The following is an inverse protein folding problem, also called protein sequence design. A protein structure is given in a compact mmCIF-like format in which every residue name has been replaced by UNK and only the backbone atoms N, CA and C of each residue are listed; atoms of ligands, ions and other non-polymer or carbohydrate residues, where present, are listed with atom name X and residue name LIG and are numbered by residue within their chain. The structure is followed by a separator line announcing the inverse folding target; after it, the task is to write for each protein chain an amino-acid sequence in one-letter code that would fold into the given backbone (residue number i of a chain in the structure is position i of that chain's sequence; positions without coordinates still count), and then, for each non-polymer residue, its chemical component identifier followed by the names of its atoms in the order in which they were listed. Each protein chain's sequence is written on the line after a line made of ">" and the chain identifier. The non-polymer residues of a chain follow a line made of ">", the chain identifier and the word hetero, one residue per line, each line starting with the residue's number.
data_IF_810747051566
#
_entry.id   IF_810747051566
#
_cell.length_a   1.000
_cell.length_b   1.000
_cell.length_c   1.000
_cell.angle_alpha   90.00
_cell.angle_beta   90.00
_cell.angle_gamma   90.00
#
_symmetry.space_group_name_H-M   'P 1'
#
loop_
_entity.id
_entity.type
_entity.pdbx_description
1 polymer ?
#
# COMPACT_ATOMS: atom_id res chain seq x y z
N UNK A 1 21.88 10.11 1.84
CA UNK A 1 20.52 9.98 0.77
C UNK A 1 19.63 9.41 1.27
N UNK A 2 18.47 10.19 2.16
CA UNK A 2 17.32 9.72 2.05
C UNK A 2 17.12 8.55 1.30
N UNK A 3 16.53 7.27 1.90
CA UNK A 3 16.10 6.13 1.20
C UNK A 3 14.58 6.78 0.61
N UNK A 4 14.26 6.28 -0.81
CA UNK A 4 13.16 6.75 -1.47
C UNK A 4 11.91 6.20 -0.81
N UNK A 5 10.65 7.16 -0.02
CA UNK A 5 9.53 6.77 0.29
C UNK A 5 9.72 5.84 1.58
N UNK A 6 11.24 5.99 2.27
CA UNK A 6 10.89 5.60 3.54
C UNK A 6 9.82 6.81 4.77
N UNK A 7 8.96 6.77 5.09
CA UNK A 7 8.17 6.71 6.03
C UNK A 7 8.40 7.68 7.45
N UNK A 8 8.79 8.70 7.52
CA UNK A 8 9.36 9.86 8.32
C UNK A 8 8.51 9.76 10.03
N UNK A 9 8.94 10.22 11.06
CA UNK A 9 8.12 10.08 12.36
C UNK A 9 6.88 11.26 12.73
N UNK A 10 7.21 11.83 11.59
CA UNK A 10 5.78 13.44 11.89
C UNK A 10 4.84 12.79 10.63
N UNK A 11 5.82 11.77 9.60
CA UNK A 11 4.25 11.04 8.49
C UNK A 11 3.30 10.27 9.45
N UNK A 12 4.43 9.73 10.10
CA UNK A 12 3.38 8.56 11.59
C UNK A 12 2.74 9.32 12.42
N UNK A 13 3.24 10.42 13.34
CA UNK A 13 1.92 11.28 13.78
C UNK A 13 0.71 11.42 13.36
N UNK A 14 1.10 11.94 12.03
CA UNK A 14 0.26 12.70 11.12
C UNK A 14 -0.90 11.54 10.01
N UNK A 15 -0.73 10.21 10.36
CA UNK A 15 -1.30 9.48 9.54
C UNK A 15 -2.70 9.35 10.10
N UNK A 16 -3.72 8.75 8.96
CA UNK A 16 -5.07 8.39 8.96
C UNK A 16 -5.45 7.85 10.24
N UNK A 17 -5.39 8.08 11.18
CA UNK A 17 -6.12 7.50 12.38
C UNK A 17 -6.64 5.93 12.05
N UNK A 18 -7.26 5.42 10.85
CA UNK A 18 -8.07 4.21 10.90
C UNK A 18 -7.00 3.60 9.97
N UNK A 19 -5.40 3.84 9.69
CA UNK A 19 -4.49 3.26 8.36
C UNK A 19 -3.83 3.60 9.22
N UNK A 20 -3.27 3.97 10.69
CA UNK A 20 -2.32 3.98 11.09
C UNK A 20 -1.09 3.25 10.50
N UNK A 21 0.36 3.29 10.00
CA UNK A 21 1.55 2.05 9.77
C UNK A 21 1.70 1.64 11.26
N UNK A 22 2.28 0.12 10.60
CA UNK A 22 2.48 -0.77 11.97
C UNK A 22 4.17 -0.94 11.87
N UNK A 23 4.98 -1.33 12.79
CA UNK A 23 6.60 -1.32 12.22
C UNK A 23 6.20 -2.91 11.63
N UNK A 24 6.91 -3.01 10.50
CA UNK A 24 7.70 -4.26 9.62
C UNK A 24 8.49 -4.62 10.63
N UNK A 25 8.64 -6.90 10.66
CA UNK A 25 9.29 -7.10 10.84
C UNK A 25 10.46 -7.45 10.36
N UNK A 26 11.55 -7.66 10.22
CA UNK A 26 13.09 -7.83 9.95
C UNK A 26 12.45 -8.85 8.62
N UNK A 27 12.74 -8.16 7.12
CA UNK A 27 12.50 -9.31 6.38
C UNK A 27 13.44 -10.41 6.36
N UNK A 28 12.89 -11.41 6.25
CA UNK A 28 13.55 -12.98 6.25
C UNK A 28 14.82 -13.01 4.73
N UNK A 29 15.69 -13.31 4.89
CA UNK A 29 16.79 -13.57 3.92
C UNK A 29 16.50 -14.83 3.11
N UNK A 30 15.38 -15.24 2.79
CA UNK A 30 15.00 -16.03 1.69
C UNK A 30 13.27 -15.74 1.36
N UNK A 31 12.68 -14.71 1.97
CA UNK A 31 11.38 -14.02 1.49
C UNK A 31 11.07 -14.09 -0.32
N UNK A 32 9.97 -15.68 -0.61
CA UNK A 32 10.04 -16.00 -2.21
C UNK A 32 9.50 -14.34 -2.34
N UNK A 33 10.02 -13.46 -3.03
CA UNK A 33 9.81 -12.19 -3.54
C UNK A 33 8.67 -12.32 -4.60
N UNK A 34 7.72 -11.41 -4.43
CA UNK A 34 7.11 -10.74 -5.29
C UNK A 34 7.89 -10.56 -6.59
N UNK A 35 7.89 -10.97 -7.98
CA UNK A 35 8.76 -10.54 -8.58
C UNK A 35 9.27 -9.49 -8.80
N UNK A 36 10.53 -8.94 -9.08
CA UNK A 36 11.40 -7.82 -9.13
C UNK A 36 10.36 -6.57 -9.37
N UNK A 37 10.44 -5.61 -8.93
CA UNK A 37 9.20 -4.23 -9.75
C UNK A 37 10.20 -3.01 -9.81
N UNK A 38 10.92 -2.66 -10.56
CA UNK A 38 12.30 -1.23 -10.21
C UNK A 38 11.64 -0.20 -11.33
N UNK A 39 11.59 0.85 -10.56
CA UNK A 39 11.80 2.15 -11.41
C UNK A 39 12.73 3.05 -11.68
N UNK A 40 13.14 2.94 -12.52
CA UNK A 40 14.42 4.34 -13.13
C UNK A 40 13.34 5.47 -13.06
N UNK A 41 13.52 6.54 -12.26
CA UNK A 41 12.65 7.50 -12.50
C UNK A 41 13.78 8.87 -12.88
N UNK A 42 13.59 9.59 -13.72
CA UNK A 42 14.81 10.33 -14.45
C UNK A 42 13.95 11.87 -14.37
N UNK A 43 14.10 13.30 -13.88
CA UNK A 43 13.38 14.63 -13.89
C UNK A 43 14.55 15.77 -15.05
N UNK A 44 13.70 16.02 -15.98
CA UNK A 44 14.37 17.28 -16.23
C UNK A 44 15.07 18.65 -15.36
N UNK A 45 15.34 18.54 -15.16
CA UNK A 45 15.90 19.41 -13.21
C UNK A 45 14.25 20.02 -12.47
N UNK A 46 13.25 19.21 -13.07
CA UNK A 46 12.24 19.94 -12.20
C UNK A 46 11.72 19.10 -10.66
N UNK A 47 11.09 19.65 -9.86
CA UNK A 47 11.15 18.90 -8.96
C UNK A 47 9.57 18.44 -8.89
N UNK A 48 9.56 17.08 -8.60
CA UNK A 48 8.37 16.04 -8.75
C UNK A 48 7.88 15.20 -7.12
N UNK A 49 6.78 15.98 -6.59
CA UNK A 49 6.34 15.04 -5.37
C UNK A 49 5.69 13.73 -6.22
N UNK A 50 5.78 12.55 -5.46
CA UNK A 50 4.95 11.43 -5.75
C UNK A 50 4.46 11.01 -4.21
N UNK A 51 3.26 10.06 -4.90
CA UNK A 51 2.64 9.25 -3.78
C UNK A 51 3.14 7.76 -4.09
N UNK A 52 3.30 7.23 -3.41
CA UNK A 52 3.29 5.64 -3.39
C UNK A 52 1.67 5.01 -3.15
N UNK A 53 1.73 4.38 -3.60
CA UNK A 53 0.29 3.49 -3.62
C UNK A 53 0.17 1.88 -4.46
N UNK A 54 -0.90 1.45 -3.71
CA UNK A 54 -1.31 0.10 -4.60
C UNK A 54 -2.77 -0.31 -5.44
N UNK A 55 -2.29 -0.89 -6.34
CA UNK A 55 -4.04 -1.14 -7.25
C UNK A 55 -3.71 -2.59 -6.94
N UNK A 56 -5.28 -3.53 -7.14
CA UNK A 56 -5.14 -4.63 -6.95
C UNK A 56 -5.51 -4.63 -8.79
N UNK A 57 -4.99 -5.99 -9.04
CA UNK A 57 -5.16 -6.49 -10.35
C UNK A 57 -6.44 -6.15 -10.98
N UNK A 58 -7.50 -6.18 -10.52
CA UNK A 58 -9.13 -6.07 -10.99
C UNK A 58 -9.68 -5.14 -9.47
N UNK A 59 -10.22 -4.11 -9.84
CA UNK A 59 -10.96 -3.13 -9.43
C UNK A 59 -11.88 -4.14 -8.10
N UNK A 60 -11.80 -3.86 -7.19
CA UNK A 60 -13.00 -4.24 -6.00
C UNK A 60 -14.27 -3.42 -5.46
N UNK A 61 -15.04 -3.89 -5.51
CA UNK A 61 -16.11 -2.91 -5.01
C UNK A 61 -16.10 -2.32 -3.53
N UNK A 62 -15.65 -1.07 -3.69
CA UNK A 62 -15.10 -0.31 -1.94
C UNK A 62 -13.89 0.00 -2.10
N UNK A 63 -12.80 -0.61 -2.47
CA UNK A 63 -11.82 -0.42 -2.98
C UNK A 63 -11.07 1.03 -2.72
N UNK A 64 -10.12 1.27 -2.18
CA UNK A 64 -9.79 2.23 -1.94
C UNK A 64 -8.28 2.32 -2.37
N UNK A 65 -7.33 2.89 -3.20
CA UNK A 65 -6.23 3.13 -3.14
C UNK A 65 -5.78 4.11 -1.54
N UNK A 66 -4.65 3.65 -1.02
CA UNK A 66 -4.33 4.47 -0.03
C UNK A 66 -2.43 5.12 -0.22
N UNK A 67 -2.28 6.32 0.25
CA UNK A 67 -1.09 6.70 0.40
C UNK A 67 -0.64 6.03 1.42
N UNK A 68 0.69 5.56 0.58
CA UNK A 68 1.52 4.55 1.59
C UNK A 68 3.07 5.02 1.62
N UNK A 69 3.29 6.04 0.96
CA UNK A 69 4.55 6.84 1.09
C UNK A 69 4.54 8.03 0.26
N UNK A 70 5.52 9.28 0.47
CA UNK A 70 5.47 10.20 -0.31
C UNK A 70 7.01 10.38 -0.32
N UNK A 71 7.45 11.06 -1.43
CA UNK A 71 8.94 11.56 -1.91
C UNK A 71 8.78 12.46 -3.02
N UNK A 72 9.34 13.46 -2.54
CA UNK A 72 10.32 14.50 -3.67
C UNK A 72 11.06 14.15 -4.36
N UNK A 73 11.25 14.30 -5.92
CA UNK A 73 12.09 13.76 -6.46
C UNK A 73 12.58 15.16 -7.56
N UNK A 74 14.02 15.22 -6.72
CA UNK A 74 14.90 16.57 -7.26
C UNK A 74 15.92 15.64 -8.08
N UNK A 75 16.26 14.19 -8.49
CA UNK A 75 17.29 14.20 -9.32
C UNK A 75 16.76 12.48 -9.81
N UNK A 76 17.69 11.85 -10.83
CA UNK A 76 17.77 10.81 -11.02
C UNK A 76 17.49 9.63 -10.12
N UNK A 77 16.15 8.51 -9.34
CA UNK A 77 16.42 8.02 -8.92
C UNK A 77 16.14 7.07 -9.26
N UNK A 78 16.39 5.45 -8.46
CA UNK A 78 16.18 3.69 -9.15
C UNK A 78 15.27 3.91 -7.56
N UNK A 79 14.11 3.01 -7.90
CA UNK A 79 13.59 2.33 -7.00
C UNK A 79 13.32 1.25 -6.87
N UNK A 80 13.51 0.21 -5.80
CA UNK A 80 13.00 -1.10 -5.97
C UNK A 80 12.35 -1.35 -5.22
N UNK A 81 11.00 -1.39 -5.58
CA UNK A 81 9.78 -1.77 -5.25
C UNK A 81 9.55 -2.88 -4.22
N UNK A 82 10.62 -3.92 -4.57
CA UNK A 82 10.34 -5.42 -3.63
C UNK A 82 10.86 -4.79 -2.55
N UNK A 83 12.24 -3.79 -2.59
CA UNK A 83 12.99 -3.88 -1.27
C UNK A 83 12.48 -2.59 -0.45
N UNK A 84 12.22 -1.37 -0.96
CA UNK A 84 11.75 -0.64 -0.32
C UNK A 84 10.20 -0.95 -0.24
N UNK A 85 9.74 -0.95 -0.81
CA UNK A 85 8.11 -0.90 -0.74
C UNK A 85 7.53 -2.29 -0.98
N UNK A 86 8.16 -3.39 -0.01
CA UNK A 86 7.61 -4.55 -0.61
C UNK A 86 6.08 -5.01 0.24
N UNK A 87 5.54 -5.47 -0.27
CA UNK A 87 3.95 -6.09 -0.01
C UNK A 87 4.11 -6.48 1.15
N UNK A 88 2.71 -6.09 1.60
CA UNK A 88 2.17 -7.14 2.60
C UNK A 88 0.50 -7.19 2.88
N UNK A 89 0.16 -8.19 2.66
CA UNK A 89 -1.26 -8.37 3.55
C UNK A 89 -1.78 -7.90 4.67
N UNK A 90 -2.87 -6.69 4.69
CA UNK A 90 -3.29 -5.98 5.54
C UNK A 90 -4.55 -6.25 6.15
N UNK A 91 -4.65 -6.40 7.42
CA UNK A 91 -6.28 -5.84 8.45
C UNK A 91 -6.01 -5.41 9.32
N UNK A 92 -6.87 -4.60 9.27
CA UNK A 92 -7.55 -3.50 10.40
C UNK A 92 -8.66 -3.86 11.25
N UNK A 93 -8.50 -3.39 12.27
CA UNK A 93 -9.91 -3.49 12.98
C UNK A 93 -10.20 -1.99 13.77
N UNK A 94 -11.51 -1.14 13.74
CA UNK A 94 -11.72 -0.20 14.89
C UNK A 94 -13.08 -0.63 15.28
N UNK A 95 -12.79 -0.39 16.44
CA UNK A 95 -14.30 -0.34 17.29
C UNK A 95 -14.51 1.22 17.47
N UNK A 96 -15.69 1.24 17.69
CA UNK A 96 -16.50 2.38 17.79
C UNK A 96 -15.91 3.31 19.02
N UNK A 97 -15.35 4.63 19.14
CA UNK A 97 -14.83 4.98 20.39
C UNK A 97 -13.44 5.12 20.79
N UNK A 98 -12.41 4.34 19.78
CA UNK A 98 -11.26 3.79 20.13
C UNK A 98 -10.54 4.80 18.99
N UNK A 99 -9.02 5.47 19.46
CA UNK A 99 -8.22 6.18 18.94
C UNK A 99 -7.61 5.19 17.64
N UNK A 100 -7.53 4.79 17.99
CA UNK A 100 -6.42 3.68 16.78
C UNK A 100 -6.81 2.33 16.64
N UNK A 101 -7.25 1.98 15.18
CA UNK A 101 -7.34 0.35 15.06
C UNK A 101 -5.83 -0.34 15.33
N UNK A 102 -6.99 -2.14 15.91
CA UNK A 102 -5.70 -2.99 15.70
C UNK A 102 -5.39 -3.46 14.27
N UNK A 103 -4.13 -2.89 14.31
CA UNK A 103 -3.60 -3.60 12.72
C UNK A 103 -2.98 -4.84 12.61
N UNK A 104 -3.02 -5.58 11.82
CA UNK A 104 -2.20 -6.78 11.58
C UNK A 104 -2.11 -7.13 9.84
N UNK A 105 -0.54 -7.83 9.80
CA UNK A 105 -0.12 -7.96 8.46
C UNK A 105 0.66 -9.30 8.52
N UNK A 106 0.92 -9.74 6.92
CA UNK A 106 1.50 -10.80 6.99
C UNK A 106 2.37 -10.76 5.92
N UNK A 107 3.10 -10.64 5.46
CA UNK A 107 4.35 -10.31 4.57
C UNK A 107 3.46 -11.31 2.88
N UNK A 108 3.63 -10.66 1.60
CA UNK A 108 2.49 -11.18 0.87
C UNK A 108 4.03 -12.06 0.49
N UNK A 109 3.09 -13.30 0.22
CA UNK A 109 4.16 -14.24 -0.72
C UNK A 109 3.47 -14.49 -2.29
N UNK A 110 1.95 -14.81 -2.06
CA UNK A 110 1.10 -15.02 -3.23
C UNK A 110 -0.02 -14.61 -2.86
N UNK A 111 -0.83 -14.61 -3.95
CA UNK A 111 -2.88 -14.54 -4.23
C UNK A 111 -2.98 -15.43 -3.40
N UNK A 112 -2.44 -16.72 -3.57
CA UNK A 112 -3.05 -17.94 -2.81
C UNK A 112 -2.79 -18.39 -1.18
N UNK A 113 -1.77 -18.08 -0.67
CA UNK A 113 -1.45 -17.73 0.78
C UNK A 113 -2.53 -18.01 1.40
N UNK A 114 -2.30 -18.54 2.55
CA UNK A 114 -3.11 -19.23 3.82
C UNK A 114 -2.81 -18.80 5.42
N UNK A 115 -3.36 -18.32 5.85
CA UNK A 115 -2.95 -17.42 6.69
C UNK A 115 -4.15 -16.67 7.74
N UNK A 116 -4.30 -16.50 9.02
CA UNK A 116 -5.24 -16.37 10.03
C UNK A 116 -4.66 -14.67 10.66
N UNK A 117 -4.83 -13.71 10.26
CA UNK A 117 -4.54 -12.24 11.26
C UNK A 117 -5.84 -12.07 12.72
N UNK A 118 -5.46 -12.60 13.78
CA UNK A 118 -5.96 -12.12 14.82
C UNK A 118 -6.04 -10.37 14.77
N UNK A 119 -7.14 -9.69 14.57
CA UNK A 119 -7.05 -8.32 14.98
C UNK A 119 -7.87 -7.52 16.70
N UNK A 120 -8.51 -8.20 17.17
CA UNK A 120 -8.50 -8.75 18.33
C UNK A 120 -9.51 -10.13 19.14
N UNK A 121 -9.59 -10.10 20.38
CA UNK A 121 -10.65 -11.30 21.17
C UNK A 121 -11.73 -11.46 20.02
N UNK A 122 -12.43 -10.38 19.24
CA UNK A 122 -13.69 -11.50 19.04
C UNK A 122 -13.59 -11.55 17.29
N UNK A 123 -12.88 -10.67 16.81
CA UNK A 123 -12.39 -10.63 15.05
C UNK A 123 -10.93 -11.12 14.79
N UNK A 124 -11.00 -12.35 14.16
CA UNK A 124 -9.88 -12.51 13.19
C UNK A 124 -10.40 -12.95 11.98
N UNK A 125 -9.21 -12.05 10.92
CA UNK A 125 -10.28 -12.63 9.58
C UNK A 125 -8.91 -13.92 8.94
N UNK A 126 -9.31 -14.46 8.03
CA UNK A 126 -8.53 -15.56 7.34
C UNK A 126 -8.07 -15.65 6.11
N UNK A 127 -6.93 -15.72 5.68
CA UNK A 127 -6.70 -15.54 3.54
C UNK A 127 -6.71 -17.10 3.21
N UNK A 128 -6.89 -17.37 2.20
CA UNK A 128 -6.38 -18.17 1.75
C UNK A 128 -6.83 -18.42 0.29
N UNK A 129 -6.62 -19.34 -0.64
CA UNK A 129 -7.14 -19.95 -1.92
C UNK A 129 -7.92 -18.68 -2.63
N UNK A 130 -9.18 -18.85 -2.04
CA UNK A 130 -10.52 -18.08 -2.19
C UNK A 130 -10.60 -16.48 -1.82
N UNK A 131 -9.59 -16.36 -1.10
CA UNK A 131 -9.18 -14.83 -0.99
C UNK A 131 -9.60 -14.46 0.60
N UNK A 132 -9.94 -13.55 1.64
CA UNK A 132 -10.50 -13.19 2.64
C UNK A 132 -11.53 -13.51 2.93
N UNK A 133 -11.73 -14.36 4.02
CA UNK A 133 -12.77 -14.60 4.92
C UNK A 133 -13.42 -13.80 5.70
N UNK A 134 -13.98 -12.92 5.59
CA UNK A 134 -14.57 -12.04 6.96
C UNK A 134 -15.54 -12.64 7.71
N UNK A 135 -15.33 -12.81 9.54
CA UNK A 135 -16.28 -13.48 10.27
C UNK A 135 -17.49 -12.69 10.22
N UNK A 136 -18.33 -12.91 11.17
CA UNK A 136 -19.13 -12.31 11.31
C UNK A 136 -19.17 -11.36 12.68
N UNK A 137 -19.42 -10.12 12.23
CA UNK A 137 -19.20 -9.04 13.60
C UNK A 137 -20.47 -7.95 13.55
N UNK A 138 -20.54 -7.59 14.50
CA UNK A 138 -21.13 -6.30 14.58
C UNK A 138 -20.69 -5.11 14.24
N UNK A 139 -21.51 -4.64 12.65
CA UNK A 139 -20.60 -3.73 11.61
C UNK A 139 -21.09 -2.48 12.44
N UNK A 140 -22.21 -2.52 13.19
CA UNK A 140 -22.57 -0.83 14.29
C UNK A 140 -21.45 -0.26 15.06
N UNK A 141 -20.85 -1.32 15.26
CA UNK A 141 -19.53 -1.51 16.51
C UNK A 141 -18.15 -1.49 16.42
N UNK A 142 -17.92 -2.05 14.34
CA UNK A 142 -16.58 -2.45 14.33
C UNK A 142 -16.68 -1.91 12.74
N UNK A 143 -15.47 -1.60 12.45
CA UNK A 143 -15.23 -1.09 11.02
C UNK A 143 -13.83 -1.77 11.03
N UNK A 144 -14.35 -3.29 9.94
CA UNK A 144 -13.31 -3.88 9.50
C UNK A 144 -12.76 -4.00 8.12
N UNK A 145 -10.91 -3.28 7.58
CA UNK A 145 -10.51 -3.16 6.47
C UNK A 145 -9.66 -4.28 5.99
N UNK A 146 -9.66 -4.96 5.01
CA UNK A 146 -8.61 -6.01 4.40
C UNK A 146 -8.01 -5.34 3.32
N UNK A 147 -6.63 -5.56 2.78
CA UNK A 147 -6.19 -5.18 1.58
C UNK A 147 -4.49 -5.28 1.62
N UNK A 148 -3.92 -4.39 1.36
CA UNK A 148 -2.27 -4.23 0.96
C UNK A 148 -1.91 -3.34 1.83
N UNK A 149 -0.95 -3.87 2.15
CA UNK A 149 0.56 -3.20 2.85
C UNK A 149 1.76 -2.70 1.81
N UNK A 150 2.52 -1.58 2.14
CA UNK A 150 3.77 -1.38 1.10
C UNK A 150 4.42 -0.86 2.87
N UNK A 151 6.01 -1.07 2.50
CA UNK A 151 7.08 0.56 2.72
C UNK A 151 7.90 -0.71 3.78
N UNK A 152 8.99 -0.52 4.50
CA UNK A 152 10.24 -0.90 5.12
C UNK A 152 10.37 0.74 6.03
N UNK A 153 11.06 0.08 7.29
CA UNK A 153 10.12 -0.34 8.09
C UNK A 153 9.15 -0.23 8.79
N UNK A 154 8.38 0.46 8.31
CA UNK A 154 6.34 0.50 8.44
C UNK A 154 6.03 0.39 7.51
N UNK A 155 5.15 -0.94 7.37
CA UNK A 155 3.97 -1.01 6.49
C UNK A 155 2.98 -0.02 6.74
N UNK A 156 2.79 0.89 5.79
CA UNK A 156 1.65 1.64 5.65
C UNK A 156 0.46 1.53 4.81
N UNK A 157 -0.71 1.58 4.36
CA UNK A 157 -1.91 0.81 3.70
C UNK A 157 -1.36 1.33 2.55
N UNK A 158 -1.16 0.65 1.06
CA UNK A 158 -1.35 0.70 -0.29
C UNK A 158 -2.26 0.67 -0.40
N UNK A 159 -3.60 -0.12 0.16
CA UNK A 159 -5.10 -0.28 -0.92
C UNK A 159 -6.30 -0.58 0.47
N UNK A 160 -6.96 -0.33 0.65
CA UNK A 160 -8.16 -0.97 2.01
C UNK A 160 -9.22 -1.24 1.23
N UNK A 161 -9.86 -2.08 1.42
CA UNK A 161 -11.50 -2.68 1.06
C UNK A 161 -12.24 -2.41 2.35
N UNK A 162 -12.90 -1.60 2.90
CA UNK A 162 -14.22 -1.71 4.15
C UNK A 162 -14.87 -3.11 3.78
N UNK A 163 -15.17 -4.14 4.42
CA UNK A 163 -15.65 -5.52 4.51
C UNK A 163 -17.13 -5.25 5.15
N UNK A 164 -17.91 -5.97 4.38
CA UNK A 164 -19.31 -6.37 5.67
C UNK A 164 -18.93 -7.46 5.81
N UNK A 165 -19.92 -7.91 7.69
CA UNK A 165 -19.67 -9.13 7.66
C UNK A 165 -19.99 -10.23 7.07
N UNK A 166 -19.38 -11.65 7.11
CA UNK A 166 -19.41 -12.92 6.77
C UNK A 166 -19.62 -12.28 5.22
N UNK A 167 -18.77 -11.56 4.85
CA UNK A 167 -18.33 -11.60 3.36
C UNK A 167 -17.13 -12.53 2.71
N UNK A 168 -17.02 -12.83 1.50
CA UNK A 168 -15.50 -13.04 1.05
C UNK A 168 -15.05 -12.16 0.17
N UNK A 169 -14.23 -11.71 -0.07
CA UNK A 169 -13.16 -10.73 -0.63
C UNK A 169 -12.16 -11.00 -1.08
N UNK A 170 -12.40 -11.57 -2.89
CA UNK A 170 -11.29 -11.79 -3.44
C UNK A 170 -10.35 -10.58 -4.14
N UNK A 171 -9.07 -10.32 -3.32
CA UNK A 171 -8.04 -8.79 -3.90
C UNK A 171 -6.82 -9.97 -4.82
N UNK A 172 -6.48 -9.60 -5.83
CA UNK A 172 -5.19 -9.50 -5.98
C UNK A 172 -4.14 -8.96 -6.49
N UNK A 173 -2.87 -9.37 -6.24
CA UNK A 173 -1.96 -7.95 -5.95
C UNK A 173 -2.03 -7.62 -7.47
N UNK A 174 -1.95 -6.67 -8.07
CA UNK A 174 -1.88 -5.98 -9.36
C UNK A 174 -0.82 -5.21 -9.97
N UNK A 175 -0.19 -4.05 -9.02
CA UNK A 175 0.49 -3.06 -9.56
C UNK A 175 1.00 -2.25 -8.39
N UNK A 176 2.28 -1.69 -8.26
CA UNK A 176 2.61 -0.73 -7.68
C UNK A 176 1.96 0.49 -8.50
N UNK A 177 1.74 1.94 -7.74
CA UNK A 177 1.26 3.02 -9.02
C UNK A 177 2.06 4.10 -7.95
N UNK A 178 2.70 4.86 -8.85
CA UNK A 178 3.07 6.40 -8.37
C UNK A 178 1.87 6.94 -9.04
N UNK A 179 1.65 7.99 -8.02
CA UNK A 179 0.96 9.04 -8.26
C UNK A 179 1.50 10.77 -8.14
N UNK A 180 0.82 11.83 -8.72
CA UNK A 180 1.40 12.79 -9.02
C UNK A 180 1.00 13.56 -7.58
N UNK A 181 1.27 14.16 -6.63
CA UNK A 181 1.27 14.26 -5.34
C UNK A 181 0.46 16.20 -5.86
N UNK A 182 -0.18 16.61 -4.72
CA UNK A 182 -0.98 17.68 -4.91
C UNK A 182 -0.11 18.64 -3.49
N UNK A 183 0.25 17.85 -2.54
CA UNK A 183 1.07 18.01 -1.17
C UNK A 183 0.79 18.31 -0.34
N UNK A 184 -1.06 17.59 -0.53
CA UNK A 184 -2.12 17.89 1.06
C UNK A 184 -2.35 16.28 1.55
N UNK A 185 -1.53 15.64 0.49
CA UNK A 185 -1.29 14.16 1.32
C UNK A 185 -1.24 13.50 2.24
N UNK A 186 -1.77 12.64 3.26
CA UNK A 186 -0.94 12.01 4.40
C UNK A 186 -0.84 10.77 4.38
N UNK A 187 -0.03 10.02 5.00
CA UNK A 187 -0.30 8.75 4.95
C UNK A 187 -1.04 8.21 5.21
N UNK A 188 -1.92 6.81 4.88
CA UNK A 188 -3.03 6.07 4.84
C UNK A 188 -4.52 7.07 4.56
N UNK A 189 -4.66 8.51 3.97
CA UNK A 189 -5.55 9.06 3.21
C UNK A 189 -5.73 8.36 1.84
N UNK A 190 -7.21 7.99 1.35
CA UNK A 190 -7.28 8.07 0.06
C UNK A 190 -6.47 8.72 -0.95
N UNK A 191 -5.86 7.98 -2.46
CA UNK A 191 -5.19 8.90 -2.96
C UNK A 191 -6.14 9.89 -4.03
N UNK A 192 -5.78 11.04 -4.70
CA UNK A 192 -6.78 11.12 -5.57
C UNK A 192 -6.99 11.10 -6.82
N UNK A 193 -7.91 10.84 -7.16
CA UNK A 193 -8.40 9.78 -8.61
C UNK A 193 -8.35 10.64 -9.83
N UNK A 194 -7.69 11.95 -9.31
CA UNK A 194 -7.61 12.62 -10.92
C UNK A 194 -6.46 13.29 -11.25
N UNK A 195 -5.88 13.51 -9.85
CA UNK A 195 -3.97 13.34 -10.94
C UNK A 195 -3.41 12.47 -11.44
N UNK A 196 -2.47 12.39 -12.37
CA UNK A 196 -1.69 11.31 -13.08
C UNK A 196 -1.55 10.91 -12.62
N UNK A 197 -0.85 9.75 -12.86
CA UNK A 197 -0.82 7.83 -12.10
C UNK A 197 -0.03 6.99 -13.21
N UNK A 198 1.28 6.21 -12.58
CA UNK A 198 1.88 5.25 -13.22
C UNK A 198 1.82 4.52 -12.82
N UNK A 199 0.71 3.06 -13.25
CA UNK A 199 0.89 1.92 -12.65
C UNK A 199 1.71 0.81 -13.49
N UNK A 200 2.47 0.54 -12.51
CA UNK A 200 3.43 -0.25 -12.74
C UNK A 200 3.16 -1.94 -12.25
N UNK A 201 2.75 -2.92 -12.94
CA UNK A 201 2.32 -4.16 -13.17
C UNK A 201 3.71 -4.89 -12.36
N UNK A 202 3.71 -5.48 -11.39
CA UNK A 202 4.85 -6.41 -10.70
C UNK A 202 5.50 -7.13 -11.16
N UNK A 203 6.74 -6.99 -11.75
CA UNK A 203 7.04 -8.20 -12.11
C UNK A 203 8.52 -7.77 -13.20
N UNK A 204 8.30 -6.31 -13.05
CA UNK A 204 8.67 -5.81 -14.59
C UNK A 204 10.04 -4.73 -14.39
N UNK A 205 10.40 -4.02 -14.93
CA UNK A 205 11.23 -2.86 -14.75
C UNK A 205 11.00 -2.11 -15.68
N UNK A 206 10.78 -0.68 -15.33
CA UNK A 206 10.14 0.53 -15.76
C UNK A 206 11.02 2.06 -15.97
N UNK A 207 11.14 2.45 -16.76
CA UNK A 207 11.49 3.66 -17.06
C UNK A 207 10.25 4.92 -16.47
N UNK A 208 10.59 6.07 -16.08
CA UNK A 208 9.57 7.04 -15.85
C UNK A 208 10.10 8.65 -16.12
N UNK A 209 10.05 8.96 -17.04
CA UNK A 209 10.96 10.19 -17.26
C UNK A 209 9.46 11.31 -17.76
N UNK A 210 10.02 12.33 -16.53
CA UNK A 210 9.45 13.27 -16.68
C UNK A 210 10.00 14.60 -17.32
N UNK A 211 9.09 15.12 -18.35
CA UNK A 211 9.97 16.63 -19.05
C UNK A 211 10.16 17.98 -17.53
N UNK A 212 10.48 19.29 -18.73
CA UNK A 212 10.89 20.24 -17.67
C UNK A 212 9.28 20.57 -17.40
N UNK A 213 8.00 19.98 -18.13
CA UNK A 213 7.04 20.87 -17.39
C UNK A 213 6.37 19.85 -15.88
N UNK A 214 7.01 18.77 -16.18
CA UNK A 214 6.34 17.97 -15.30
C UNK A 214 5.35 17.16 -15.47
N UNK A 215 5.70 16.78 -16.86
CA UNK A 215 4.52 15.33 -17.63
C UNK A 215 5.76 14.22 -17.32
N UNK A 216 4.79 13.25 -16.86
CA UNK A 216 5.74 11.79 -16.45
C UNK A 216 5.22 10.96 -17.53
N UNK A 217 6.19 10.01 -18.11
CA UNK A 217 5.92 9.31 -19.74
C UNK A 217 6.59 7.76 -18.90
N UNK A 218 5.79 6.74 -18.87
CA UNK A 218 5.79 5.87 -18.26
C UNK A 218 6.06 4.22 -19.21
N UNK A 219 7.50 4.26 -19.75
CA UNK A 219 7.54 3.11 -20.35
C UNK A 219 7.90 1.68 -20.05
N UNK A 220 7.64 0.35 -20.16
CA UNK A 220 8.04 -0.99 -19.91
C UNK A 220 9.51 -1.23 -20.34
N UNK A 221 10.49 -1.78 -19.46
CA UNK A 221 11.94 -2.12 -20.54
C UNK A 221 12.24 -3.83 -20.59
#
# INVERSE_FOLDING_TARGET
>A
MVPSFLITKSQLENANPFFQPATAPALPPHATVVPPTRVWISTASVEVDLVATFLPATPVANGVARVAGLQTVTSNVAIDFSTILPLYWMASVLKNGELAPNTSYVLYSSDDDSFRLVLNASITVTHGKEGWLIPAYDSQQYTVNVGFGVGVPYVAWGYSIQCAPQARVVVKAGSYELVRSNGTEVIGAPVPTDSPSWPMPIGHDYTLVFDSSGNGVLTPV
#
